data_IF_070331400297
#
_entry.id   IF_070331400297
#
_cell.length_a   1.000
_cell.length_b   1.000
_cell.length_c   1.000
_cell.angle_alpha   90.00
_cell.angle_beta   90.00
_cell.angle_gamma   90.00
#
_symmetry.space_group_name_H-M   'P 1'
#
loop_
_entity.id
_entity.type
_entity.pdbx_description
1 polymer ?
#
# COMPACT_ATOMS: atom_id res chain seq x y z
N UNK A 1 -11.48 -11.44 5.75
CA UNK A 1 -11.04 -11.50 4.23
C UNK A 1 -11.82 -10.10 3.58
N UNK A 2 -13.38 -10.78 3.62
CA UNK A 2 -13.87 -8.98 2.85
C UNK A 2 -13.41 -7.42 3.27
N UNK A 3 -13.63 -7.72 4.34
CA UNK A 3 -13.17 -6.06 5.16
C UNK A 3 -11.90 -5.78 4.57
N UNK A 4 -10.44 -6.58 5.12
CA UNK A 4 -9.71 -5.93 4.51
C UNK A 4 -9.35 -5.58 2.75
N UNK A 5 -10.52 -6.52 1.95
CA UNK A 5 -10.09 -6.31 0.58
C UNK A 5 -10.77 -4.92 0.35
N UNK A 6 -12.05 -4.17 1.60
CA UNK A 6 -12.26 -3.03 0.99
C UNK A 6 -11.34 -2.23 1.41
N UNK A 7 -10.70 -2.44 2.36
CA UNK A 7 -9.49 -1.66 3.13
C UNK A 7 -8.45 -1.25 2.29
N UNK A 8 -7.84 -2.41 1.67
CA UNK A 8 -6.80 -2.31 0.40
C UNK A 8 -6.94 -1.85 -0.50
N UNK A 9 -8.42 -1.93 -1.09
CA UNK A 9 -8.94 -0.90 -2.35
C UNK A 9 -9.03 0.58 -2.13
N UNK A 10 -9.48 1.08 -1.14
CA UNK A 10 -9.48 2.48 -0.66
C UNK A 10 -8.04 3.04 0.15
N UNK A 11 -7.38 1.73 0.26
CA UNK A 11 -5.89 1.99 -0.23
C UNK A 11 -5.34 2.72 1.84
N UNK A 12 -6.28 2.34 2.70
CA UNK A 12 -6.68 2.06 3.93
C UNK A 12 -4.86 1.89 4.79
N UNK A 13 -4.80 0.71 4.30
CA UNK A 13 -3.57 -0.13 5.05
C UNK A 13 -2.78 -1.08 3.79
N UNK A 14 -1.65 -1.64 4.55
CA UNK A 14 -1.16 -2.36 2.93
C UNK A 14 -1.68 -4.10 3.77
N UNK A 15 -1.78 -4.98 2.58
CA UNK A 15 -2.37 -6.14 2.92
C UNK A 15 -1.62 -6.96 1.96
N UNK A 16 -1.54 -8.32 1.83
CA UNK A 16 -0.79 -9.19 1.20
C UNK A 16 -2.02 -9.59 -0.55
N UNK A 17 -3.19 -8.81 -0.69
CA UNK A 17 -3.87 -9.04 -1.57
C UNK A 17 -3.58 -8.25 -2.69
N UNK A 18 -3.67 -8.94 -3.78
CA UNK A 18 -3.27 -7.98 -5.09
C UNK A 18 -3.99 -7.32 -5.58
N UNK A 19 -4.74 -6.10 -6.01
CA UNK A 19 -5.81 -5.99 -6.41
C UNK A 19 -5.75 -5.34 -8.27
N UNK A 20 -6.71 -6.21 -8.43
CA UNK A 20 -6.32 -6.65 -10.41
C UNK A 20 -8.02 -6.32 -11.31
N UNK A 21 -8.12 -6.25 -12.72
CA UNK A 21 -8.83 -5.74 -13.00
C UNK A 21 -9.27 -6.27 -14.24
N UNK A 22 -10.55 -7.34 -14.29
CA UNK A 22 -10.48 -7.19 -15.66
C UNK A 22 -10.51 -6.51 -16.98
N UNK A 23 -11.10 -5.45 -16.73
CA UNK A 23 -11.32 -4.35 -18.03
C UNK A 23 -9.99 -3.51 -18.47
N UNK A 24 -9.20 -3.90 -19.35
CA UNK A 24 -8.35 -3.49 -20.35
C UNK A 24 -7.93 -1.96 -20.19
N UNK A 25 -9.35 -1.65 -20.19
CA UNK A 25 -9.49 0.15 -20.71
C UNK A 25 -8.80 0.20 -18.70
N UNK A 26 -9.57 0.28 -17.50
CA UNK A 26 -9.20 0.26 -16.53
C UNK A 26 -7.38 0.39 -16.33
N UNK A 27 -7.12 -1.06 -16.39
CA UNK A 27 -5.64 -1.04 -16.45
C UNK A 27 -4.60 -0.19 -17.01
N UNK A 28 -4.83 -0.08 -18.44
CA UNK A 28 -4.18 1.13 -19.68
C UNK A 28 -4.29 2.46 -19.08
N UNK A 29 -5.43 2.78 -18.20
CA UNK A 29 -5.71 3.95 -17.81
C UNK A 29 -5.16 4.15 -16.31
N UNK A 30 -5.33 3.25 -15.45
CA UNK A 30 -4.06 3.05 -13.95
C UNK A 30 -2.30 3.09 -14.50
N UNK A 31 -1.98 2.67 -15.70
CA UNK A 31 -0.59 2.35 -16.27
C UNK A 31 -0.19 3.84 -16.53
N UNK A 32 -0.95 4.66 -17.15
CA UNK A 32 -0.89 6.21 -17.38
C UNK A 32 -1.36 7.31 -16.57
N UNK A 33 -1.76 6.92 -15.12
CA UNK A 33 -2.60 7.45 -14.23
C UNK A 33 -1.30 8.09 -13.57
N UNK A 34 -1.12 9.44 -13.58
CA UNK A 34 0.34 10.46 -12.70
C UNK A 34 1.66 9.64 -13.60
N UNK A 35 1.87 9.43 -14.68
CA UNK A 35 3.20 8.68 -15.09
C UNK A 35 3.92 9.63 -16.13
N UNK A 36 5.00 9.58 -15.86
CA UNK A 36 6.00 11.28 -16.47
C UNK A 36 6.62 10.60 -17.92
N UNK A 37 6.01 9.44 -17.73
CA UNK A 37 7.29 8.91 -18.89
C UNK A 37 6.60 9.04 -20.41
N UNK A 38 5.10 8.23 -20.28
CA UNK A 38 4.34 8.54 -20.94
C UNK A 38 4.28 6.76 -21.51
N UNK A 39 5.13 5.94 -20.87
CA UNK A 39 4.89 4.60 -21.23
C UNK A 39 4.42 3.58 -20.19
N UNK A 40 3.59 3.01 -20.26
CA UNK A 40 2.62 1.82 -19.28
C UNK A 40 2.67 0.51 -19.65
N UNK A 41 2.73 -0.22 -18.57
CA UNK A 41 3.24 -1.59 -18.43
C UNK A 41 1.62 -2.05 -17.92
N UNK A 42 1.18 -2.98 -18.57
CA UNK A 42 0.07 -4.03 -17.97
C UNK A 42 0.75 -5.71 -17.95
N UNK A 43 0.34 -6.13 -16.83
CA UNK A 43 0.60 -7.50 -16.70
C UNK A 43 -0.59 -8.22 -16.25
N UNK A 44 -0.37 -9.33 -17.31
CA UNK A 44 -1.77 -10.26 -17.47
C UNK A 44 -1.60 -11.99 -16.80
N UNK A 45 -2.05 -11.84 -15.63
CA UNK A 45 -2.13 -13.16 -14.85
C UNK A 45 -3.09 -13.88 -14.93
N UNK A 46 -2.50 -15.34 -14.82
CA UNK A 46 -3.84 -16.60 -15.12
C UNK A 46 -4.38 -17.09 -13.67
N UNK A 47 -5.69 -16.74 -13.03
CA UNK A 47 -6.44 -16.47 -12.11
C UNK A 47 -7.44 -17.71 -12.63
N UNK A 48 -7.80 -18.83 -11.65
CA UNK A 48 -8.80 -19.88 -11.49
C UNK A 48 -10.32 -18.53 -12.03
N UNK A 49 -10.78 -19.56 -12.65
CA UNK A 49 -12.41 -19.24 -13.28
C UNK A 49 -13.31 -18.50 -12.28
N UNK A 50 -14.05 -16.96 -12.34
CA UNK A 50 -14.58 -16.94 -11.44
C UNK A 50 -16.37 -17.57 -11.21
N UNK A 51 -16.77 -17.98 -10.47
CA UNK A 51 -18.05 -18.60 -10.17
C UNK A 51 -19.00 -18.01 -9.71
N UNK A 52 -18.44 -16.51 -8.93
CA UNK A 52 -19.56 -15.80 -8.35
C UNK A 52 -18.95 -14.68 -7.46
N UNK A 53 -19.42 -14.01 -6.10
CA UNK A 53 -19.05 -12.85 -5.71
C UNK A 53 -17.53 -13.30 -4.70
N UNK A 54 -17.51 -14.12 -4.01
CA UNK A 54 -16.07 -15.01 -3.60
C UNK A 54 -15.88 -16.14 -4.60
N UNK A 55 -15.07 -16.38 -5.29
CA UNK A 55 -14.56 -17.38 -5.62
C UNK A 55 -13.38 -18.47 -4.94
N UNK A 56 -13.66 -19.07 -4.50
CA UNK A 56 -12.57 -19.68 -3.53
C UNK A 56 -12.28 -21.09 -4.42
N UNK A 57 -10.77 -21.46 -5.30
CA UNK A 57 -10.66 -22.39 -5.64
C UNK A 57 -9.40 -22.75 -4.86
N UNK A 58 -9.58 -24.32 -4.19
CA UNK A 58 -8.61 -24.59 -3.48
C UNK A 58 -7.39 -26.14 -4.15
N UNK A 59 -7.72 -25.94 -5.33
CA UNK A 59 -6.94 -26.71 -5.92
C UNK A 59 -5.16 -25.59 -6.20
N UNK A 60 -5.73 -24.50 -6.59
CA UNK A 60 -4.87 -23.24 -7.39
C UNK A 60 -4.27 -22.79 -5.67
N UNK A 61 -5.12 -22.54 -4.39
CA UNK A 61 -5.10 -22.12 -3.46
C UNK A 61 -5.21 -20.57 -3.66
N UNK A 62 -6.47 -19.97 -4.23
CA UNK A 62 -6.60 -18.81 -4.80
C UNK A 62 -8.14 -18.30 -4.19
N UNK A 63 -7.96 -17.27 -3.74
CA UNK A 63 -9.62 -16.51 -3.55
C UNK A 63 -9.70 -15.21 -4.11
N UNK A 64 -10.54 -15.28 -5.15
CA UNK A 64 -11.11 -13.92 -5.82
C UNK A 64 -12.18 -13.98 -4.76
N UNK A 65 -11.98 -11.86 -5.12
CA UNK A 65 -13.30 -11.42 -4.53
C UNK A 65 -13.78 -10.04 -5.40
N UNK A 66 -14.84 -10.17 -5.96
CA UNK A 66 -15.68 -9.35 -6.92
C UNK A 66 -15.96 -7.94 -6.02
N UNK A 67 -15.41 -6.94 -6.30
CA UNK A 67 -15.28 -5.53 -5.50
C UNK A 67 -16.60 -5.35 -5.40
N UNK A 68 -17.23 -4.83 -7.40
CA UNK A 68 -18.17 -4.72 -7.85
C UNK A 68 -19.80 -5.66 -7.06
N UNK A 69 -19.64 -6.56 -6.75
CA UNK A 69 -20.71 -7.48 -6.17
C UNK A 69 -20.58 -7.33 -4.98
N UNK A 70 -19.60 -7.21 -3.92
CA UNK A 70 -20.08 -7.35 -2.63
C UNK A 70 -19.83 -5.24 -1.90
N UNK A 71 -19.25 -4.84 -2.70
CA UNK A 71 -19.51 -2.39 -2.41
C UNK A 71 -21.07 -2.57 -2.26
N UNK A 72 -21.65 -2.02 -1.58
CA UNK A 72 -23.27 -1.16 -0.82
C UNK A 72 -23.07 0.13 -2.40
N UNK A 73 -24.10 0.56 -2.48
CA UNK A 73 -24.43 1.56 -3.15
C UNK A 73 -23.55 2.77 -2.82
N UNK A 74 -23.19 2.87 -2.06
CA UNK A 74 -21.76 3.86 -1.47
C UNK A 74 -20.59 3.83 -2.06
N UNK A 75 -20.32 2.77 -2.07
CA UNK A 75 -18.96 2.71 -2.68
C UNK A 75 -19.05 2.59 -4.15
N UNK A 76 -18.33 3.55 -4.78
CA UNK A 76 -18.63 3.78 -6.29
C UNK A 76 -17.63 3.62 -6.81
N UNK A 77 -16.11 3.37 -6.30
CA UNK A 77 -14.46 3.53 -6.58
C UNK A 77 -14.45 1.49 -7.25
N UNK A 78 -14.73 0.82 -6.58
CA UNK A 78 -15.02 -0.59 -7.43
C UNK A 78 -15.76 -0.64 -8.22
N UNK A 79 -16.86 0.04 -8.70
CA UNK A 79 -17.95 0.18 -9.86
C UNK A 79 -16.97 0.59 -11.29
N UNK A 80 -16.31 1.62 -11.35
CA UNK A 80 -15.90 2.05 -12.36
C UNK A 80 -14.27 1.24 -12.46
N UNK A 81 -13.86 0.83 -11.72
CA UNK A 81 -12.43 0.30 -11.54
C UNK A 81 -12.85 -1.17 -12.50
N UNK A 82 -13.86 -1.85 -12.09
CA UNK A 82 -14.04 -3.59 -11.79
C UNK A 82 -13.09 -4.18 -11.05
N UNK A 83 -12.91 -3.51 -9.69
CA UNK A 83 -11.82 -3.92 -9.10
C UNK A 83 -12.13 -5.49 -8.04
N UNK A 84 -10.97 -6.54 -8.25
CA UNK A 84 -11.44 -7.57 -8.06
C UNK A 84 -9.95 -7.93 -7.31
N UNK A 85 -10.16 -8.22 -5.60
CA UNK A 85 -8.96 -8.45 -4.96
C UNK A 85 -8.61 -9.83 -4.80
N UNK A 86 -7.47 -10.19 -5.24
CA UNK A 86 -7.19 -11.90 -5.42
C UNK A 86 -6.18 -12.32 -4.22
N UNK A 87 -6.24 -13.15 -3.38
CA UNK A 87 -5.19 -13.62 -2.44
C UNK A 87 -4.97 -15.09 -2.35
N UNK A 88 -3.74 -15.46 -2.36
CA UNK A 88 -3.64 -16.93 -1.99
C UNK A 88 -3.54 -17.38 -0.74
N UNK A 89 -4.84 -18.53 -0.35
CA UNK A 89 -4.88 -19.13 0.77
C UNK A 89 -3.86 -19.99 1.32
N UNK A 90 -4.07 -19.51 2.59
CA UNK A 90 -3.34 -20.84 3.08
C UNK A 90 -1.65 -20.34 3.42
N UNK A 91 -0.93 -19.49 3.08
CA UNK A 91 0.14 -19.34 2.89
C UNK A 91 1.15 -19.48 4.43
N UNK A 92 1.56 -20.66 4.75
CA UNK A 92 2.65 -20.43 6.06
C UNK A 92 4.11 -19.80 5.44
N UNK A 93 4.80 -19.68 6.70
CA UNK A 93 5.77 -18.60 6.29
C UNK A 93 7.21 -19.90 5.53
N UNK A 94 6.88 -20.93 5.96
CA UNK A 94 7.16 -22.29 4.82
C UNK A 94 6.68 -21.98 2.96
N UNK A 95 5.68 -21.85 2.71
CA UNK A 95 4.99 -21.99 1.57
C UNK A 95 5.99 -20.42 0.67
N UNK A 96 5.94 -19.61 1.30
CA UNK A 96 6.51 -18.06 1.34
C UNK A 96 7.68 -18.68 0.29
N UNK A 97 8.40 -19.07 1.41
CA UNK A 97 9.52 -19.51 1.48
C UNK A 97 9.84 -20.43 0.43
N UNK A 98 9.40 -21.08 -0.23
CA UNK A 98 8.94 -22.07 -1.61
C UNK A 98 8.80 -21.30 -3.01
N UNK A 99 8.15 -20.45 -2.83
CA UNK A 99 7.79 -19.66 -3.72
C UNK A 99 6.08 -20.46 -4.66
N UNK A 100 5.71 -21.23 -3.80
CA UNK A 100 4.54 -22.39 -4.89
C UNK A 100 3.57 -21.94 -5.01
N UNK A 101 3.49 -20.53 -3.96
CA UNK A 101 2.40 -19.55 -3.69
C UNK A 101 2.36 -17.83 -4.57
N UNK A 102 3.39 -17.71 -5.12
CA UNK A 102 3.64 -16.81 -5.63
C UNK A 102 3.15 -16.28 -7.11
N UNK A 103 2.28 -15.12 -7.26
CA UNK A 103 1.38 -14.63 -8.18
C UNK A 103 2.18 -14.64 -9.17
N UNK A 104 3.97 -14.01 -9.27
CA UNK A 104 4.72 -14.06 -10.22
C UNK A 104 4.63 -16.24 -11.05
N UNK A 105 3.99 -16.79 -10.35
CA UNK A 105 4.49 -17.97 -11.51
C UNK A 105 2.75 -18.07 -12.40
N UNK A 106 2.39 -16.85 -11.91
CA UNK A 106 0.53 -16.89 -12.72
C UNK A 106 0.62 -16.07 -13.80
N UNK A 107 1.96 -15.37 -13.62
CA UNK A 107 2.33 -13.95 -14.95
C UNK A 107 1.95 -14.61 -16.12
N UNK A 108 1.01 -14.59 -17.27
CA UNK A 108 0.96 -14.92 -18.56
C UNK A 108 1.65 -14.02 -19.47
N UNK A 109 1.94 -12.96 -19.52
CA UNK A 109 1.98 -11.72 -20.32
C UNK A 109 2.45 -10.40 -19.41
N UNK A 110 3.48 -9.80 -20.19
CA UNK A 110 3.75 -8.55 -19.65
C UNK A 110 3.95 -7.68 -21.23
N UNK A 111 2.66 -6.46 -20.94
CA UNK A 111 2.96 -5.71 -22.49
C UNK A 111 2.83 -4.41 -22.06
N UNK A 112 3.99 -3.84 -22.77
CA UNK A 112 4.25 -2.66 -22.96
C UNK A 112 3.59 -1.10 -23.77
N UNK A 113 3.26 -0.48 -23.75
CA UNK A 113 2.51 0.61 -24.18
C UNK A 113 3.04 1.89 -24.17
N UNK A 114 2.98 2.56 -25.01
CA UNK A 114 3.05 3.87 -25.53
C UNK A 114 1.76 5.22 -25.52
N UNK A 115 1.76 5.94 -24.33
CA UNK A 115 0.64 6.78 -24.10
C UNK A 115 -0.02 8.06 -25.12
N UNK A 116 -0.35 7.34 -26.41
CA UNK A 116 -0.43 8.16 -27.62
C UNK A 116 -1.71 7.54 -28.60
N UNK A 117 -2.14 8.42 -29.23
CA UNK A 117 -3.67 8.23 -29.98
C UNK A 117 -3.18 7.04 -31.03
N UNK A 118 -2.61 6.81 -30.98
CA UNK A 118 -1.91 5.60 -31.98
C UNK A 118 -2.34 3.73 -30.92
N UNK A 119 -2.25 3.97 -30.07
CA UNK A 119 -2.30 3.06 -28.62
C UNK A 119 -4.05 3.04 -28.39
N UNK A 120 -4.97 4.36 -28.60
CA UNK A 120 -5.84 4.73 -28.06
C UNK A 120 -6.69 4.54 -29.36
N UNK A 121 -6.29 4.91 -30.52
CA UNK A 121 -7.20 5.05 -31.28
C UNK A 121 -8.50 5.59 -31.26
N UNK A 122 -9.65 5.46 -31.74
CA UNK A 122 -10.82 5.84 -31.05
C UNK A 122 -11.33 5.81 -29.15
N UNK A 123 -10.57 5.34 -28.53
CA UNK A 123 -11.10 4.86 -27.35
C UNK A 123 -10.32 5.78 -26.72
N UNK A 124 -10.43 6.58 -25.52
CA UNK A 124 -9.35 7.59 -24.40
C UNK A 124 -9.13 6.98 -22.98
N UNK A 125 -8.84 7.16 -22.11
CA UNK A 125 -8.23 6.63 -20.44
C UNK A 125 -9.53 7.20 -19.97
N UNK A 126 -9.82 6.34 -18.98
CA UNK A 126 -10.55 6.69 -17.82
C UNK A 126 -9.78 7.75 -17.02
N UNK A 127 -11.38 9.18 -17.05
CA UNK A 127 -10.33 10.19 -16.39
C UNK A 127 -10.19 9.83 -14.73
N UNK A 128 -9.42 10.71 -13.72
CA UNK A 128 -8.99 10.29 -12.79
C UNK A 128 -10.30 10.57 -11.91
N UNK A 129 -11.20 11.71 -12.33
CA UNK A 129 -11.90 11.70 -11.49
C UNK A 129 -13.51 11.00 -11.47
N UNK A 130 -12.81 9.55 -12.40
CA UNK A 130 -14.18 8.58 -12.51
C UNK A 130 -13.63 7.86 -12.02
N UNK A 131 -11.97 7.04 -12.21
CA UNK A 131 -11.68 6.38 -11.15
C UNK A 131 -11.23 6.64 -9.84
N UNK A 132 -11.27 7.52 -9.72
CA UNK A 132 -11.22 8.63 -7.87
C UNK A 132 -12.12 9.13 -8.42
N UNK A 133 -13.75 8.95 -7.77
CA UNK A 133 -14.90 9.91 -7.14
C UNK A 133 -14.78 10.77 -6.48
N UNK A 134 -14.95 11.74 -6.45
CA UNK A 134 -14.71 12.68 -5.21
C UNK A 134 -15.87 12.22 -4.25
N UNK A 135 -17.41 12.28 -4.80
CA UNK A 135 -18.55 12.09 -3.99
C UNK A 135 -18.66 10.54 -3.95
N UNK A 136 -17.18 10.02 -3.06
CA UNK A 136 -17.93 7.90 -2.33
C UNK A 136 -17.88 8.39 -1.08
N UNK A 137 -18.55 7.94 -0.51
CA UNK A 137 -19.25 7.55 0.59
C UNK A 137 -18.77 7.16 1.91
N UNK A 138 -17.99 5.72 0.83
CA UNK A 138 -17.29 4.98 1.67
C UNK A 138 -15.60 5.13 1.62
N UNK A 139 -15.06 6.00 0.67
CA UNK A 139 -13.48 6.93 0.94
C UNK A 139 -13.91 7.54 1.82
N UNK A 140 -14.60 8.44 2.13
CA UNK A 140 -15.13 9.23 3.47
C UNK A 140 -14.73 8.26 4.60
N UNK A 141 -15.68 7.20 4.65
CA UNK A 141 -15.28 5.91 6.22
C UNK A 141 -14.11 6.00 6.14
N UNK A 142 -13.16 5.21 5.03
CA UNK A 142 -12.67 4.73 4.72
C UNK A 142 -11.17 6.14 5.38
N UNK A 143 -11.21 6.74 4.91
CA UNK A 143 -10.24 8.03 5.46
C UNK A 143 -11.17 8.20 7.00
N UNK A 144 -11.33 8.53 7.52
CA UNK A 144 -12.08 8.29 9.27
C UNK A 144 -11.25 7.41 9.46
N UNK A 145 -11.30 6.39 9.18
CA UNK A 145 -10.76 4.61 9.80
C UNK A 145 -9.04 4.60 9.85
N UNK A 146 -8.59 5.38 8.43
CA UNK A 146 -7.16 5.44 8.19
C UNK A 146 -6.73 6.46 9.07
N UNK A 147 -7.41 7.56 9.66
CA UNK A 147 -7.49 8.37 11.00
C UNK A 147 -7.33 7.86 12.18
N UNK A 148 -8.34 7.44 12.30
CA UNK A 148 -8.62 6.84 13.41
C UNK A 148 -7.20 5.57 13.93
N UNK A 149 -7.33 4.59 12.89
CA UNK A 149 -6.32 3.27 13.29
C UNK A 149 -5.25 4.14 13.68
N UNK A 150 -4.32 5.29 13.43
CA UNK A 150 -3.34 6.19 14.52
C UNK A 150 -3.93 6.91 16.00
N UNK A 151 -5.19 6.60 15.91
CA UNK A 151 -5.84 7.55 17.39
C UNK A 151 -6.31 5.92 18.44
N UNK A 152 -6.41 5.28 17.82
CA UNK A 152 -7.07 3.86 18.54
C UNK A 152 -6.07 3.26 19.35
N UNK A 153 -4.78 3.30 18.87
CA UNK A 153 -3.61 3.30 19.41
C UNK A 153 -3.25 4.39 21.29
N UNK A 154 -4.06 5.43 20.54
CA UNK A 154 -3.98 6.75 21.56
C UNK A 154 -5.08 5.97 23.10
N UNK A 155 -5.66 5.55 23.04
CA UNK A 155 -6.44 5.57 24.46
C UNK A 155 -6.40 4.27 25.42
N UNK A 156 -5.08 3.94 25.30
CA UNK A 156 -4.77 3.12 26.40
C UNK A 156 -3.35 3.42 26.91
N UNK A 157 -2.93 3.58 28.63
CA UNK A 157 -1.80 4.16 28.54
C UNK A 157 -0.44 3.78 27.59
N UNK A 158 -0.08 2.67 27.50
CA UNK A 158 1.01 2.06 27.10
C UNK A 158 0.77 1.76 25.98
N UNK A 159 -0.48 1.65 25.18
CA UNK A 159 -0.59 2.22 23.58
C UNK A 159 -0.82 2.81 22.95
N UNK A 160 -0.57 4.61 23.80
CA UNK A 160 -0.64 5.55 23.34
C UNK A 160 0.84 5.99 23.00
N UNK A 161 1.85 5.21 23.64
CA UNK A 161 3.42 5.80 23.10
C UNK A 161 3.39 4.97 21.82
N UNK A 162 3.33 3.30 21.97
CA UNK A 162 3.05 2.38 20.74
C UNK A 162 2.73 3.59 19.14
N UNK A 163 1.54 3.82 19.57
CA UNK A 163 0.45 5.03 18.46
C UNK A 163 1.11 5.71 18.11
N UNK A 164 1.82 6.76 18.88
CA UNK A 164 2.78 8.18 18.47
C UNK A 164 4.06 7.45 18.16
N UNK A 165 4.69 6.45 18.53
CA UNK A 165 5.30 6.02 17.75
C UNK A 165 5.55 5.96 16.49
N UNK A 166 4.17 4.88 16.16
CA UNK A 166 4.42 4.61 14.86
C UNK A 166 3.93 5.51 13.62
N UNK A 167 2.91 5.94 14.45
CA UNK A 167 2.11 7.27 13.33
C UNK A 167 3.35 8.46 13.13
N UNK A 168 4.58 8.90 13.91
CA UNK A 168 5.63 9.66 13.61
C UNK A 168 6.68 8.85 12.67
N UNK A 169 6.95 7.28 12.59
CA UNK A 169 7.43 6.47 12.35
C UNK A 169 6.93 6.66 10.52
N UNK A 170 5.80 5.97 10.30
CA UNK A 170 4.95 6.05 8.84
C UNK A 170 5.26 7.75 8.23
N UNK A 171 5.20 8.66 8.94
CA UNK A 171 5.27 9.75 8.40
C UNK A 171 6.42 10.08 7.87
N UNK A 172 7.70 9.45 8.48
CA UNK A 172 9.26 9.63 7.86
C UNK A 172 8.93 8.78 6.79
N UNK A 173 8.23 7.73 6.45
CA UNK A 173 8.19 6.39 5.15
C UNK A 173 7.80 6.99 3.94
N UNK A 174 6.52 7.85 4.30
CA UNK A 174 5.84 8.44 3.54
C UNK A 174 6.60 9.71 2.90
N UNK A 175 7.82 10.45 3.53
CA UNK A 175 7.97 11.47 3.17
C UNK A 175 9.13 10.96 1.94
N UNK A 176 10.40 10.22 2.64
CA UNK A 176 10.84 9.18 1.82
C UNK A 176 10.51 8.69 0.81
N UNK A 177 8.74 8.01 0.66
CA UNK A 177 8.70 7.65 -0.83
C UNK A 177 8.55 8.63 -1.60
N UNK A 178 7.71 9.94 -0.80
CA UNK A 178 7.60 11.14 -1.92
C UNK A 178 8.60 11.59 -2.59
N UNK A 179 9.54 11.64 -1.81
CA UNK A 179 10.78 12.08 -2.58
C UNK A 179 11.63 11.12 -3.19
N UNK A 180 11.78 10.50 -3.52
CA UNK A 180 12.29 8.90 -4.21
C UNK A 180 11.84 8.40 -5.06
N UNK A 181 10.56 8.37 -4.96
CA UNK A 181 9.37 7.14 -5.56
C UNK A 181 9.88 5.58 -4.84
N UNK A 182 10.45 5.48 -4.42
CA UNK A 182 11.16 4.40 -3.96
C UNK A 182 9.60 3.57 -2.88
N UNK A 183 9.74 2.40 -3.08
CA UNK A 183 8.29 1.47 -2.20
C UNK A 183 9.65 0.79 -1.19
N UNK A 184 10.86 0.66 -1.45
CA UNK A 184 11.82 0.14 -0.06
C UNK A 184 12.70 1.64 0.72
N UNK A 185 11.97 1.59 1.97
CA UNK A 185 12.17 2.75 2.77
C UNK A 185 13.86 2.87 2.71
N UNK A 186 14.73 1.81 2.84
CA UNK A 186 16.02 1.73 3.09
C UNK A 186 17.15 2.33 1.73
N UNK A 187 16.30 1.63 0.39
CA UNK A 187 16.47 2.09 -0.99
C UNK A 187 16.31 3.47 -1.14
N UNK A 188 15.22 4.18 -0.57
CA UNK A 188 14.84 5.45 -0.48
C UNK A 188 15.58 6.22 -0.07
N UNK A 189 16.53 5.90 1.70
CA UNK A 189 17.25 6.46 2.42
C UNK A 189 18.78 6.65 1.36
N UNK A 190 19.19 5.40 1.27
CA UNK A 190 19.99 5.53 0.64
C UNK A 190 20.47 6.02 -0.98
N UNK A 191 19.16 6.70 -2.06
CA UNK A 191 19.13 7.29 -2.78
C UNK A 191 19.23 8.92 -2.68
N UNK A 192 18.72 9.39 -1.28
CA UNK A 192 18.92 10.41 -0.89
C UNK A 192 20.27 10.97 -0.35
N UNK A 193 21.09 9.65 0.51
CA UNK A 193 22.06 10.15 0.45
C UNK A 193 23.22 10.24 -0.90
N UNK A 194 22.92 9.36 -1.91
CA UNK A 194 23.83 9.32 -2.92
C UNK A 194 23.06 10.60 -3.90
N UNK A 195 22.60 11.74 -3.55
CA UNK A 195 21.49 12.72 -4.26
C UNK A 195 21.95 13.75 -3.17
N UNK A 196 23.62 13.51 -2.48
CA UNK A 196 24.09 14.57 -1.28
C UNK A 196 23.27 15.34 -0.81
N UNK A 197 22.25 14.73 0.16
CA UNK A 197 21.33 15.02 1.19
C UNK A 197 22.00 15.00 2.21
N UNK A 198 22.57 16.21 3.23
CA UNK A 198 23.08 15.70 4.00
C UNK A 198 23.00 15.88 4.98
N UNK A 199 21.46 16.22 5.40
CA UNK A 199 20.67 15.97 6.45
C UNK A 199 20.43 14.20 6.37
N UNK A 200 20.47 13.43 5.69
CA UNK A 200 19.82 11.93 5.57
C UNK A 200 21.01 11.33 5.58
N UNK A 201 22.36 11.93 5.30
CA UNK A 201 23.74 11.44 5.24
C UNK A 201 24.22 11.49 6.93
N UNK A 202 23.82 12.50 7.30
CA UNK A 202 24.01 12.82 9.26
C UNK A 202 23.45 12.03 10.05
N UNK A 203 22.04 11.43 9.24
CA UNK A 203 21.13 11.08 10.56
C UNK A 203 21.23 9.68 10.10
N UNK A 204 21.55 9.03 9.02
CA UNK A 204 21.65 7.75 8.84
C UNK A 204 21.56 6.69 9.73
N UNK A 205 22.36 6.66 10.65
CA UNK A 205 22.73 5.58 11.50
C UNK A 205 21.66 5.71 12.82
N UNK A 206 21.12 6.86 12.81
CA UNK A 206 19.68 6.98 13.87
C UNK A 206 18.43 6.61 13.47
N UNK A 207 18.29 6.73 11.69
CA UNK A 207 17.60 6.04 10.95
C UNK A 207 17.25 4.75 11.29
N UNK A 208 18.84 4.11 10.80
CA UNK A 208 18.44 2.53 11.54
C UNK A 208 18.46 1.83 12.35
N UNK A 209 18.73 2.85 13.59
CA UNK A 209 18.46 1.97 14.85
C UNK A 209 16.88 2.21 15.64
N UNK A 210 16.48 3.55 14.75
CA UNK A 210 15.22 3.86 15.13
C UNK A 210 14.11 2.71 14.08
N UNK A 211 14.89 1.93 12.84
CA UNK A 211 13.96 1.13 12.21
C UNK A 211 14.47 -0.03 12.97
N UNK A 212 15.48 -0.46 13.49
CA UNK A 212 15.65 -1.80 14.02
C UNK A 212 14.62 -1.57 15.71
N UNK A 213 14.26 -0.71 16.18
CA UNK A 213 13.57 -0.52 17.21
C UNK A 213 12.30 -0.58 16.98
N UNK A 214 11.93 -0.14 15.66
CA UNK A 214 10.26 -0.19 15.31
C UNK A 214 10.17 -2.05 14.88
N UNK A 215 11.07 -2.64 14.01
CA UNK A 215 10.83 -4.14 13.83
C UNK A 215 10.65 -4.62 15.50
N UNK A 216 11.49 -4.46 16.49
CA UNK A 216 11.15 -4.97 17.60
C UNK A 216 10.39 -4.91 18.16
N UNK A 217 9.86 -3.45 17.68
CA UNK A 217 8.30 -2.68 18.68
C UNK A 217 7.29 -3.11 18.09
N UNK A 218 7.33 -3.95 16.81
CA UNK A 218 5.99 -4.72 16.03
C UNK A 218 5.51 -6.18 15.77
N UNK A 219 7.17 -6.80 16.31
CA UNK A 219 7.53 -8.23 16.99
C UNK A 219 7.50 -9.43 18.21
N UNK A 220 7.68 -8.05 19.17
CA UNK A 220 7.58 -8.34 20.38
C UNK A 220 7.42 -7.01 21.15
N UNK A 221 6.19 -6.87 20.90
CA UNK A 221 5.68 -5.52 22.05
C UNK A 221 5.62 -5.90 23.49
N UNK A 222 5.40 -6.89 23.79
CA UNK A 222 5.17 -7.20 25.64
C UNK A 222 6.88 -7.51 25.95
N UNK A 223 7.98 -7.21 25.66
CA UNK A 223 9.47 -7.18 26.07
C UNK A 223 9.89 -5.08 26.11
N UNK A 224 9.14 -4.42 25.04
CA UNK A 224 9.65 -2.94 25.60
C UNK A 224 8.93 -2.57 26.78
N UNK A 225 9.90 -1.17 27.80
CA UNK A 225 9.25 -0.22 28.76
C UNK A 225 8.72 0.66 27.68
N UNK A 226 7.77 1.07 28.54
CA UNK A 226 7.45 2.29 28.06
C UNK A 226 8.65 3.83 28.09
N UNK A 227 9.12 3.67 29.30
CA UNK A 227 10.54 4.40 29.47
C UNK A 227 11.55 4.38 27.85
N UNK A 228 12.01 3.17 27.96
CA UNK A 228 12.55 2.99 26.40
C UNK A 228 11.62 3.81 25.18
N UNK A 229 10.22 3.74 25.68
CA UNK A 229 9.59 4.07 23.83
C UNK A 229 9.56 5.22 23.91
N UNK A 230 9.25 6.32 25.35
CA UNK A 230 9.47 7.77 25.01
C UNK A 230 10.77 8.38 24.71
N UNK A 231 12.10 7.78 25.17
CA UNK A 231 12.99 7.99 24.74
C UNK A 231 13.06 7.54 23.36
N UNK A 232 12.95 6.66 22.92
CA UNK A 232 12.77 6.55 21.51
C UNK A 232 11.93 7.60 20.28
N UNK A 233 10.75 7.88 21.03
CA UNK A 233 9.55 9.06 20.34
C UNK A 233 10.24 10.52 20.29
N UNK A 234 11.46 10.44 21.67
CA UNK A 234 11.64 11.81 21.46
C UNK A 234 12.54 11.85 20.17
N UNK A 235 13.58 10.91 20.14
CA UNK A 235 15.01 10.50 19.42
C UNK A 235 14.22 10.82 17.99
N UNK A 236 13.15 10.30 17.81
CA UNK A 236 12.34 10.03 16.23
C UNK A 236 11.80 11.36 15.90
N UNK A 237 10.99 12.77 17.25
CA UNK A 237 10.57 13.85 16.87
C UNK A 237 12.06 14.87 16.50
N UNK A 238 13.03 14.52 17.14
CA UNK A 238 14.31 15.22 16.58
C UNK A 238 14.78 14.96 15.63
N UNK A 239 14.92 13.37 15.14
CA UNK A 239 15.00 13.71 13.58
C UNK A 239 14.37 13.90 12.45
N UNK A 240 12.80 14.06 13.07
CA UNK A 240 12.00 14.61 12.22
C UNK A 240 12.18 16.35 12.01
N UNK A 241 12.49 17.14 13.09
CA UNK A 241 12.47 18.71 13.27
C UNK A 241 14.32 18.56 12.29
N UNK A 242 15.02 18.16 12.63
CA UNK A 242 16.48 18.29 11.88
C UNK A 242 16.23 17.88 10.19
N UNK A 243 15.46 17.26 9.86
CA UNK A 243 14.89 17.05 8.83
C UNK A 243 14.00 17.87 7.96
N UNK A 244 13.57 18.88 8.69
CA UNK A 244 12.45 20.21 8.23
C UNK A 244 11.10 19.58 8.12
N UNK A 245 10.67 18.22 8.73
CA UNK A 245 9.03 17.89 8.50
C UNK A 245 8.54 18.32 9.74
N UNK A 246 7.25 18.91 9.21
CA UNK A 246 6.19 19.36 10.23
C UNK A 246 5.39 18.13 10.19
N UNK A 247 5.04 17.94 11.49
CA UNK A 247 3.90 17.05 12.34
C UNK A 247 3.13 18.14 13.13
N UNK A 248 1.92 18.18 12.61
CA UNK A 248 0.90 18.92 12.68
C UNK A 248 -0.39 17.36 13.06
#
# INVERSE_FOLDING_TARGET
>A
MLQYSILQHYEVCKTPLLDVTQSLKAACSFAILDNKDNVGYIYVLGIPYMTGRISVDSEEYITNVRLLSIGCSLSKRPFFQEGYLVQTEFTTDSDIKKGELDFNRRLIAIYKFNNNEKFWGLEKPIRKEILYPEQDKMKNICEKIKKEKYYLSLQEGDKYLIGEFLYLWNSLEELVRKETKNNNFMRGISTLVQQENILYEKNRREIDRLRNFRNTLVHETSKIKNEQLEIEIDNLKKILKELNISYQ
#
